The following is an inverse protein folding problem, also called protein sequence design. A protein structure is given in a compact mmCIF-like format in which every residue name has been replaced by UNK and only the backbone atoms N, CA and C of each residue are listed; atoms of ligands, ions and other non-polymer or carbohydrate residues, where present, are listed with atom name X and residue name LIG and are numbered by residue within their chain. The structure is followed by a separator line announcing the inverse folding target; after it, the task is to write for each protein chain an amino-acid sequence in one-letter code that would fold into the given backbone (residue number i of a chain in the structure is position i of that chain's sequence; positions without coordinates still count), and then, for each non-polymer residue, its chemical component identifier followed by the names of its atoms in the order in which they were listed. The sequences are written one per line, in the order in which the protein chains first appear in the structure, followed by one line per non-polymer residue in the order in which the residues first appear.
data_IF_613038690911
#
_entry.id   IF_613038690911
#
_cell.length_a   1.000
_cell.length_b   1.000
_cell.length_c   1.000
_cell.angle_alpha   90.00
_cell.angle_beta   90.00
_cell.angle_gamma   90.00
#
_symmetry.space_group_name_H-M   'P 1'
#
loop_
_entity.id
_entity.type
_entity.pdbx_description
1 polymer ?
#
# COMPACT_ATOMS: atom_id res chain seq x y z
N UNK A 1 12.16 -1.37 -17.79
CA UNK A 1 13.07 -2.06 -17.51
C UNK A 1 13.52 -0.76 -15.99
N UNK A 2 13.69 0.23 -15.99
CA UNK A 2 14.34 0.98 -14.68
C UNK A 2 12.90 1.07 -13.73
N UNK A 3 11.53 1.05 -13.86
CA UNK A 3 10.74 0.93 -12.55
C UNK A 3 11.19 -0.24 -12.02
N UNK A 4 12.05 -1.49 -12.55
CA UNK A 4 11.55 -3.31 -11.81
C UNK A 4 12.56 -2.79 -11.09
N UNK A 5 14.27 -2.30 -11.77
CA UNK A 5 14.94 -2.25 -11.34
C UNK A 5 15.54 -1.19 -9.84
N UNK A 6 14.74 0.01 -9.88
CA UNK A 6 14.41 1.12 -8.64
C UNK A 6 13.74 -0.06 -7.92
N UNK A 7 12.37 -0.62 -8.07
CA UNK A 7 11.53 -1.14 -7.40
C UNK A 7 12.38 -2.14 -6.33
N UNK A 8 13.53 -2.82 -7.54
CA UNK A 8 14.00 -4.26 -6.74
C UNK A 8 14.80 -3.72 -5.90
N UNK A 9 15.29 -2.41 -6.00
CA UNK A 9 16.48 -1.71 -5.26
C UNK A 9 16.05 -1.57 -3.81
N UNK A 10 15.23 -0.39 -3.90
CA UNK A 10 14.27 -0.19 -3.14
C UNK A 10 13.84 -1.14 -1.84
N UNK A 11 13.36 -2.95 -2.88
CA UNK A 11 12.95 -3.58 -1.84
C UNK A 11 13.91 -4.20 -1.00
N UNK A 12 15.19 -4.31 -1.54
CA UNK A 12 16.53 -5.04 -0.95
C UNK A 12 16.67 -4.31 0.21
N UNK A 13 17.19 -2.89 0.09
CA UNK A 13 17.02 -1.71 1.46
C UNK A 13 16.10 -1.68 2.26
N UNK A 14 14.60 -1.94 2.46
CA UNK A 14 13.77 -2.03 3.13
C UNK A 14 13.58 -3.47 3.73
N UNK A 15 14.11 -4.25 3.12
CA UNK A 15 14.21 -5.95 3.47
C UNK A 15 15.43 -5.79 4.62
N UNK A 16 17.19 -5.39 4.20
CA UNK A 16 17.77 -5.07 4.92
C UNK A 16 17.16 -4.30 6.39
N UNK A 17 16.67 -3.36 6.35
CA UNK A 17 16.37 -2.39 7.68
C UNK A 17 15.36 -2.98 7.93
N UNK A 18 14.05 -3.83 7.77
CA UNK A 18 13.23 -4.29 8.59
C UNK A 18 13.22 -5.71 8.80
N UNK A 19 13.84 -7.07 7.89
CA UNK A 19 14.39 -8.28 8.82
C UNK A 19 15.77 -7.90 8.86
N UNK A 20 16.79 -7.57 9.01
CA UNK A 20 17.81 -7.43 9.45
C UNK A 20 18.09 -6.65 10.78
N UNK A 21 17.23 -5.52 10.78
CA UNK A 21 17.77 -4.23 12.15
C UNK A 21 16.56 -3.86 12.73
N UNK A 22 15.39 -4.25 12.40
CA UNK A 22 14.38 -4.38 13.22
C UNK A 22 13.55 -6.04 13.27
N UNK A 23 14.22 -6.84 13.06
CA UNK A 23 13.53 -8.72 13.11
C UNK A 23 12.43 -8.21 12.76
N UNK A 24 11.90 -8.03 11.89
CA UNK A 24 10.27 -8.16 11.31
C UNK A 24 10.48 -9.17 10.71
N UNK A 25 9.13 -10.29 11.55
CA UNK A 25 9.08 -11.89 11.66
C UNK A 25 7.68 -11.92 10.64
N UNK A 26 7.32 -12.34 10.03
CA UNK A 26 5.94 -12.87 8.74
C UNK A 26 5.73 -13.83 8.78
N UNK A 27 4.35 -14.48 9.51
CA UNK A 27 3.92 -15.35 9.13
C UNK A 27 2.84 -15.82 8.27
N UNK A 28 2.32 -16.76 7.55
CA UNK A 28 1.35 -17.26 7.11
C UNK A 28 1.24 -16.39 5.57
N UNK A 29 3.40 -15.96 5.29
CA UNK A 29 2.96 -15.66 3.93
C UNK A 29 2.57 -16.80 2.97
N UNK A 30 2.65 -17.99 2.84
CA UNK A 30 2.53 -19.21 1.88
C UNK A 30 0.83 -18.71 1.95
N UNK A 31 0.20 -18.43 2.35
CA UNK A 31 -1.04 -18.07 1.94
C UNK A 31 -1.72 -16.62 1.34
N UNK A 32 -0.45 -15.82 1.21
CA UNK A 32 -0.60 -14.82 0.05
C UNK A 32 -1.21 -15.34 -1.55
N UNK A 33 -2.03 -15.07 -2.00
CA UNK A 33 -2.18 -14.95 -3.59
C UNK A 33 -1.14 -14.36 -4.38
N UNK A 34 -0.76 -15.38 -5.10
CA UNK A 34 0.53 -14.71 -5.96
C UNK A 34 0.02 -14.46 -7.30
N UNK A 35 -1.21 -14.22 -7.85
CA UNK A 35 -1.61 -14.07 -8.88
C UNK A 35 -3.37 -13.57 -8.74
N UNK A 36 -3.73 -12.98 -9.37
CA UNK A 36 -5.28 -12.33 -8.90
C UNK A 36 -5.64 -11.29 -8.23
N UNK A 37 -6.79 -10.56 -8.60
CA UNK A 37 -7.21 -9.19 -7.50
C UNK A 37 -7.35 -9.59 -6.13
N UNK A 38 -6.68 -9.13 -5.21
CA UNK A 38 -6.90 -9.14 -3.88
C UNK A 38 -7.14 -7.52 -3.29
N UNK A 39 -7.84 -7.47 -2.47
CA UNK A 39 -7.77 -6.20 -1.32
C UNK A 39 -6.92 -6.93 -0.17
N UNK A 40 -5.78 -5.22 -0.17
CA UNK A 40 -4.91 -5.66 1.54
C UNK A 40 -5.42 -4.59 2.34
N UNK A 41 -5.75 -5.07 3.50
CA UNK A 41 -6.68 -3.89 4.46
C UNK A 41 -5.85 -4.08 5.56
N UNK A 42 -5.06 -3.65 6.03
CA UNK A 42 -4.02 -3.90 7.18
C UNK A 42 -4.76 -2.71 8.19
N UNK A 43 -4.34 -2.85 9.31
CA UNK A 43 -4.54 -1.18 10.18
C UNK A 43 -3.77 -0.69 9.98
N UNK A 44 -3.59 0.68 10.35
CA UNK A 44 -2.55 1.96 9.97
C UNK A 44 -2.30 2.45 10.95
N UNK A 45 -1.12 2.12 11.60
CA UNK A 45 -0.26 2.63 12.79
C UNK A 45 0.68 3.66 12.31
N UNK A 46 1.41 3.59 11.29
CA UNK A 46 2.69 4.44 11.07
C UNK A 46 2.91 4.88 9.50
N UNK A 47 3.54 5.44 9.39
CA UNK A 47 4.39 5.88 7.77
C UNK A 47 4.73 4.68 7.39
N UNK A 48 5.58 3.93 8.18
CA UNK A 48 6.49 2.67 7.96
C UNK A 48 5.06 0.91 7.06
N UNK A 49 4.38 1.53 7.77
CA UNK A 49 2.92 0.52 7.67
C UNK A 49 2.74 -0.33 5.58
N UNK A 50 2.89 1.36 4.87
CA UNK A 50 2.75 0.50 3.41
C UNK A 50 4.09 -0.06 3.21
N UNK A 51 5.26 0.52 3.24
CA UNK A 51 6.41 -0.77 3.21
C UNK A 51 7.00 -1.75 3.94
N UNK A 52 6.22 -1.92 4.99
CA UNK A 52 6.22 -3.13 6.05
C UNK A 52 5.70 -4.40 5.05
N UNK A 53 3.92 -3.75 5.04
CA UNK A 53 3.10 -4.93 4.17
C UNK A 53 4.18 -5.45 2.75
N UNK A 54 4.23 -4.44 2.11
CA UNK A 54 5.26 -4.05 0.81
C UNK A 54 5.94 -5.49 0.74
N UNK A 55 7.02 -5.04 1.93
CA UNK A 55 8.05 -6.19 2.08
C UNK A 55 7.95 -8.22 2.66
N UNK A 56 6.36 -7.91 2.93
CA UNK A 56 5.46 -9.36 3.25
C UNK A 56 5.58 -9.90 2.46
N UNK A 57 4.77 -8.82 1.28
CA UNK A 57 4.27 -9.46 -0.02
C UNK A 57 5.30 -9.55 -1.27
N UNK A 58 6.37 -10.75 -0.95
CA UNK A 58 7.46 -11.10 -1.62
C UNK A 58 7.48 -10.86 -3.36
N UNK A 59 6.33 -11.33 -3.50
CA UNK A 59 6.46 -11.57 -5.31
C UNK A 59 5.52 -10.35 -5.72
N UNK A 60 4.81 -9.58 -5.37
CA UNK A 60 3.48 -9.30 -5.68
C UNK A 60 4.08 -7.32 -5.16
N UNK A 61 3.71 -6.28 -6.11
CA UNK A 61 3.79 -5.10 -5.59
C UNK A 61 2.01 -4.92 -5.41
N UNK A 62 2.17 -3.93 -4.10
CA UNK A 62 0.76 -4.04 -3.58
C UNK A 62 0.97 -2.04 -4.17
N UNK A 63 -0.90 -1.88 -4.73
CA UNK A 63 -0.98 -0.33 -5.41
C UNK A 63 -1.66 0.43 -4.02
N UNK A 64 -0.73 1.36 -3.25
CA UNK A 64 -1.84 2.08 -2.34
C UNK A 64 -2.39 3.77 -2.97
N UNK A 65 -3.72 4.04 -2.00
CA UNK A 65 -4.39 4.79 -2.61
C UNK A 65 -3.55 5.51 -1.13
N UNK A 66 -2.84 6.84 -1.56
CA UNK A 66 -2.01 7.88 -0.57
C UNK A 66 -3.23 9.24 -0.61
N UNK A 67 -3.08 9.79 0.11
CA UNK A 67 -3.49 11.51 0.01
C UNK A 67 -2.75 12.54 -0.84
N UNK A 68 -3.96 13.19 -1.93
CA UNK A 68 -3.46 14.12 -2.97
C UNK A 68 -1.63 14.69 -2.67
N UNK A 69 -1.80 14.93 -0.98
CA UNK A 69 -0.98 16.27 -0.62
C UNK A 69 0.46 15.99 -0.83
N UNK A 70 0.65 14.61 -0.76
CA UNK A 70 1.66 13.62 -0.44
C UNK A 70 2.58 13.74 -2.24
N UNK A 71 1.83 13.75 -3.21
CA UNK A 71 1.89 14.03 -4.37
C UNK A 71 2.46 15.17 -4.88
N UNK A 72 2.12 15.86 -4.29
CA UNK A 72 2.48 17.90 -4.13
C UNK A 72 4.47 18.02 -4.41
N UNK A 73 5.01 17.60 -3.67
CA UNK A 73 6.66 17.24 -3.55
C UNK A 73 7.01 16.54 -4.72
N UNK A 74 7.31 17.00 -5.72
CA UNK A 74 7.78 16.25 -7.32
C UNK A 74 8.75 15.00 -7.18
N UNK A 75 9.61 15.15 -6.07
CA UNK A 75 10.28 13.54 -5.40
C UNK A 75 9.97 12.93 -5.05
N UNK A 76 9.09 12.81 -4.23
CA UNK A 76 8.21 12.21 -3.25
C UNK A 76 7.27 11.33 -3.84
N UNK A 77 6.13 12.53 -4.88
CA UNK A 77 5.50 12.05 -5.35
C UNK A 77 5.70 11.09 -6.94
N UNK A 78 7.19 11.44 -6.94
CA UNK A 78 7.56 10.39 -8.38
C UNK A 78 7.92 8.59 -7.58
N UNK A 79 8.61 9.10 -6.40
CA UNK A 79 8.82 7.80 -5.53
C UNK A 79 7.41 7.04 -5.55
N UNK A 80 6.49 7.48 -4.84
CA UNK A 80 5.10 6.80 -4.34
C UNK A 80 4.55 6.14 -6.50
N UNK A 81 4.98 6.88 -7.18
CA UNK A 81 4.30 6.21 -8.68
C UNK A 81 5.22 5.14 -8.96
N UNK A 82 6.60 5.17 -8.34
CA UNK A 82 6.86 3.65 -8.96
C UNK A 82 6.51 2.70 -8.31
N UNK A 83 6.24 3.11 -6.81
CA UNK A 83 5.53 1.44 -5.79
C UNK A 83 3.88 1.86 -6.42
N UNK A 84 3.58 2.02 -7.77
CA UNK A 84 2.31 1.89 -8.16
C UNK A 84 1.30 2.57 -7.23
N UNK A 85 1.29 3.67 -5.92
CA UNK A 85 0.73 4.23 -5.30
C UNK A 85 -0.05 5.80 -6.39
N UNK A 86 -1.38 5.99 -6.07
CA UNK A 86 -1.76 6.84 -6.52
C UNK A 86 -2.77 7.87 -5.49
N UNK A 87 -3.11 8.95 -6.17
CA UNK A 87 -3.49 10.03 -5.01
C UNK A 87 -5.52 9.82 -5.04
N UNK A 88 -5.50 10.04 -3.13
CA UNK A 88 -6.67 10.25 -3.53
C UNK A 88 -7.10 11.29 -2.77
N UNK A 89 -8.34 12.21 -2.81
CA UNK A 89 -9.54 13.53 -1.81
C UNK A 89 -9.47 12.61 -0.81
N UNK A 90 -9.36 13.45 0.14
CA UNK A 90 -10.01 13.02 1.53
C UNK A 90 -11.01 14.23 2.09
N UNK A 91 -12.12 13.62 2.44
CA UNK A 91 -13.16 14.42 3.13
C UNK A 91 -14.22 14.62 2.10
N UNK A 92 -13.89 14.09 0.72
CA UNK A 92 -15.39 13.84 -0.26
C UNK A 92 -14.99 12.57 -0.71
N UNK A 93 -16.01 12.22 -1.32
CA UNK A 93 -16.20 10.93 -2.33
C UNK A 93 -15.52 11.20 -3.97
N UNK A 94 -14.16 10.36 -3.97
CA UNK A 94 -13.32 10.55 -4.55
C UNK A 94 -13.21 9.55 -5.98
N UNK A 95 -14.11 10.13 -6.80
CA UNK A 95 -14.79 8.80 -7.71
C UNK A 95 -13.80 8.63 -8.62
N UNK A 96 -12.48 9.63 -9.12
CA UNK A 96 -11.43 9.27 -9.61
C UNK A 96 -10.61 8.29 -9.10
N UNK A 97 -10.24 8.31 -7.65
CA UNK A 97 -9.50 6.91 -6.85
C UNK A 97 -10.64 6.14 -6.78
N UNK A 98 -11.61 6.18 -6.93
CA UNK A 98 -12.41 4.67 -7.10
C UNK A 98 -12.67 3.99 -8.30
N UNK A 99 -12.59 4.51 -9.27
CA UNK A 99 -12.40 4.02 -10.40
C UNK A 99 -10.49 3.37 -11.01
N UNK A 100 -9.29 3.85 -10.22
CA UNK A 100 -8.76 3.79 -10.53
C UNK A 100 -8.71 2.54 -9.08
N UNK A 101 -9.32 2.23 -9.00
CA UNK A 101 -8.64 1.12 -7.56
C UNK A 101 -9.32 0.05 -8.41
N UNK A 102 -10.29 0.14 -8.82
CA UNK A 102 -11.35 -0.74 -9.85
C UNK A 102 -10.25 -1.15 -10.94
N UNK A 103 -10.00 0.00 -11.79
CA UNK A 103 -8.82 -0.61 -13.00
C UNK A 103 -7.83 -1.80 -12.32
N UNK A 104 -7.06 -0.94 -10.77
CA UNK A 104 -5.95 -2.07 -10.37
C UNK A 104 -6.58 -3.42 -10.44
N UNK A 105 -7.75 -3.50 -9.67
CA UNK A 105 -8.46 -4.88 -9.16
C UNK A 105 -8.78 -5.73 -10.60
N UNK A 106 -8.78 -4.88 -11.74
CA UNK A 106 -9.37 -5.29 -13.00
C UNK A 106 -8.14 -5.75 -13.59
N UNK A 107 -6.97 -4.95 -13.83
CA UNK A 107 -5.86 -6.35 -14.21
C UNK A 107 -4.91 -6.83 -12.94
N UNK A 108 -5.77 -7.64 -12.10
CA UNK A 108 -5.28 -8.31 -11.54
C UNK A 108 -4.28 -7.96 -10.67
N UNK A 109 -4.64 -6.88 -10.16
CA UNK A 109 -2.88 -6.23 -9.10
C UNK A 109 -3.80 -6.88 -7.58
N UNK A 110 -2.89 -6.24 -6.81
CA UNK A 110 -2.72 -6.29 -5.09
C UNK A 110 -3.33 -4.64 -5.15
N UNK A 111 -4.61 -4.08 -4.26
CA UNK A 111 -5.05 -2.91 -3.94
C UNK A 111 -4.82 -2.70 -2.30
N UNK A 112 -4.17 -2.26 -1.95
CA UNK A 112 -3.46 -1.81 -0.48
C UNK A 112 -5.12 -0.54 0.21
N UNK A 113 -5.20 -0.64 1.42
CA UNK A 113 -6.50 0.22 1.77
C UNK A 113 -6.03 -0.10 3.02
N UNK A 114 -5.95 1.37 3.78
CA UNK A 114 -6.25 1.28 4.93
C UNK A 114 -7.81 1.30 5.58
N UNK A 115 -8.10 0.63 5.94
CA UNK A 115 -9.57 0.76 6.42
C UNK A 115 -10.32 1.94 6.82
N UNK A 116 -9.19 1.86 7.95
CA UNK A 116 -9.75 3.45 9.08
C UNK A 116 -9.01 4.75 8.61
N UNK A 117 -8.71 4.81 7.23
CA UNK A 117 -8.46 6.17 6.65
C UNK A 117 -7.77 7.28 6.97
N UNK A 118 -6.77 6.77 8.14
CA UNK A 118 -5.77 7.61 9.33
C UNK A 118 -5.08 6.70 9.89
N UNK A 119 -4.07 6.96 10.30
CA UNK A 119 -3.04 6.37 11.01
C UNK A 119 -3.84 6.29 12.59
N UNK A 120 -4.34 5.59 13.78
CA UNK A 120 -4.61 5.62 14.87
C UNK A 120 -3.48 5.89 15.38
N UNK A 121 -3.30 6.57 16.56
CA UNK A 121 -2.32 6.52 17.71
C UNK A 121 -2.33 5.80 19.09
N UNK A 122 -3.87 5.51 19.08
CA UNK A 122 -4.19 4.33 20.72
C UNK A 122 -4.20 3.10 20.53
N UNK A 123 -4.02 2.44 21.08
CA UNK A 123 -4.05 0.83 21.24
C UNK A 123 -5.49 0.54 20.79
N UNK A 124 -5.28 -0.98 20.06
CA UNK A 124 -6.49 -1.73 18.94
C UNK A 124 -6.83 -0.94 17.87
N UNK A 125 -8.16 -1.24 17.03
CA UNK A 125 -7.92 -0.52 16.02
C UNK A 125 -8.95 0.28 15.84
N UNK A 126 -9.16 1.35 14.85
CA UNK A 126 -9.63 2.37 14.57
C UNK A 126 -11.25 1.91 14.10
N UNK A 127 -11.93 2.92 14.18
CA UNK A 127 -13.23 3.03 12.46
C UNK A 127 -13.01 2.63 11.75
N UNK A 128 -13.60 1.46 11.14
CA UNK A 128 -13.29 0.94 9.44
C UNK A 128 -14.10 1.97 8.86
N UNK A 129 -14.32 2.45 7.90
CA UNK A 129 -15.29 3.02 6.89
C UNK A 129 -15.36 1.50 5.45
N UNK A 130 -16.83 2.41 5.18
CA UNK A 130 -17.19 0.84 4.64
C UNK A 130 -16.92 1.08 3.07
N UNK A 131 -15.82 2.19 2.63
CA UNK A 131 -15.91 2.33 1.45
C UNK A 131 -15.47 1.66 0.42
N UNK A 132 -14.23 0.70 1.33
CA UNK A 132 -13.37 -0.46 1.22
C UNK A 132 -14.45 -1.52 0.49
N UNK A 133 -15.55 -1.89 1.24
CA UNK A 133 -16.59 -3.18 1.10
C UNK A 133 -17.16 -2.92 -0.12
N UNK A 134 -17.18 -1.80 -1.26
CA UNK A 134 -17.72 -1.06 -2.30
C UNK A 134 -17.10 -1.22 -3.58
N UNK A 135 -15.79 -1.80 -3.19
CA UNK A 135 -14.72 -1.95 -4.60
C UNK A 135 -14.90 -3.66 -4.97
#
# INVERSE_FOLDING_TARGET
MFKKIFYSVVRVLFNGLFFGIYGLHVEGRENIPRKGAIIVAPNHKSNFDPPIVGVAFKDRIIHYMAKEELFKNPIFGYILRQFGTFPVKRGSIDRMAIRRAILELKEGNALGIFPEGTRIQREGLGRFHSGMASL
#
